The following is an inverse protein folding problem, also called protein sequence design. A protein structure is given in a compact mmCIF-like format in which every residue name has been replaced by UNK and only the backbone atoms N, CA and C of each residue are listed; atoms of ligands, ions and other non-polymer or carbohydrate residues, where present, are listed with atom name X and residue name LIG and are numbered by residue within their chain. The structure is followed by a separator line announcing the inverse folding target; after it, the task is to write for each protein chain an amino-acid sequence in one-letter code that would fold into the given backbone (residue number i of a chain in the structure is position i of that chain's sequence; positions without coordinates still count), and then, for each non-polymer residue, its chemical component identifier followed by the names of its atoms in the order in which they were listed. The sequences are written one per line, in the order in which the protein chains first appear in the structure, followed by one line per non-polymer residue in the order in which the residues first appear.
data_IF_684263604537
#
_entry.id   IF_684263604537
#
_cell.length_a   1.000
_cell.length_b   1.000
_cell.length_c   1.000
_cell.angle_alpha   90.00
_cell.angle_beta   90.00
_cell.angle_gamma   90.00
#
_symmetry.space_group_name_H-M   'P 1'
#
loop_
_entity.id
_entity.type
_entity.pdbx_description
1 polymer ?
#
# COMPACT_ATOMS: atom_id res chain seq x y z
N UNK A 1 -7.54 9.73 -4.13
CA UNK A 1 -9.09 9.26 -3.70
C UNK A 1 -8.91 10.49 -2.05
N UNK A 2 -8.26 10.39 -1.04
CA UNK A 2 -8.22 10.96 0.05
C UNK A 2 -7.89 12.48 0.19
N UNK A 3 -7.31 13.00 -0.69
CA UNK A 3 -6.60 14.24 -1.02
C UNK A 3 -7.57 15.15 -1.77
N UNK A 4 -8.59 14.44 -2.12
CA UNK A 4 -9.98 15.13 -2.81
C UNK A 4 -11.24 15.60 -1.52
N UNK A 5 -10.95 14.84 -0.71
CA UNK A 5 -11.70 15.22 0.60
C UNK A 5 -11.12 15.85 1.82
N UNK A 6 -9.75 16.40 1.70
CA UNK A 6 -9.22 17.16 1.97
C UNK A 6 -9.84 19.03 1.88
N UNK A 7 -9.96 19.94 1.08
CA UNK A 7 -10.72 20.57 1.01
C UNK A 7 -12.34 20.68 1.39
N UNK A 8 -13.01 19.66 1.21
CA UNK A 8 -14.33 19.57 1.79
C UNK A 8 -14.50 19.09 3.93
N UNK A 9 -13.03 18.54 4.09
CA UNK A 9 -12.91 18.63 5.62
C UNK A 9 -12.37 19.62 5.87
N UNK A 10 -11.47 20.51 5.46
CA UNK A 10 -11.40 21.41 6.01
C UNK A 10 -12.08 23.01 6.01
N UNK A 11 -13.08 22.70 5.16
CA UNK A 11 -14.08 23.53 5.12
C UNK A 11 -15.25 23.10 5.92
N UNK A 12 -15.59 21.70 6.70
CA UNK A 12 -16.60 21.65 7.32
C UNK A 12 -16.27 22.11 8.52
N UNK A 13 -14.36 21.74 9.20
CA UNK A 13 -14.09 22.59 10.17
C UNK A 13 -14.48 23.61 10.35
N UNK A 14 -13.93 24.18 9.70
CA UNK A 14 -14.23 25.90 9.61
C UNK A 14 -15.85 26.59 9.82
N UNK A 15 -16.88 25.83 9.31
CA UNK A 15 -17.83 25.79 9.61
C UNK A 15 -18.49 25.23 10.69
N UNK A 16 -17.96 24.29 11.26
CA UNK A 16 -18.48 23.61 12.99
C UNK A 16 -16.98 23.65 13.77
N UNK A 17 -16.74 24.81 14.72
CA UNK A 17 -16.02 25.13 15.82
C UNK A 17 -15.57 23.69 16.69
N UNK A 18 -16.62 22.77 16.95
CA UNK A 18 -16.86 21.72 17.13
C UNK A 18 -16.25 20.76 17.30
N UNK A 19 -15.78 20.38 15.71
CA UNK A 19 -15.02 19.56 15.04
C UNK A 19 -13.45 20.26 14.88
N UNK A 20 -13.35 21.43 15.67
CA UNK A 20 -11.78 21.85 15.19
C UNK A 20 -10.76 20.59 15.80
N UNK A 21 -11.26 19.91 16.89
CA UNK A 21 -10.20 19.13 17.47
C UNK A 21 -10.11 17.58 16.66
N UNK A 22 -11.04 17.30 15.66
CA UNK A 22 -10.14 16.83 14.02
C UNK A 22 -9.92 17.32 13.46
N UNK A 23 -9.09 18.28 13.52
CA UNK A 23 -7.82 18.97 12.27
C UNK A 23 -6.96 18.49 12.23
N UNK A 24 -6.66 17.66 10.80
CA UNK A 24 -5.73 17.22 10.58
C UNK A 24 -4.46 17.71 10.31
N UNK A 25 -3.60 17.71 11.25
CA UNK A 25 -2.22 18.47 11.32
C UNK A 25 -1.23 18.14 9.62
N UNK A 26 -1.13 19.10 9.21
CA UNK A 26 -0.16 19.16 7.77
C UNK A 26 1.03 17.81 7.79
N UNK A 27 1.27 17.64 8.91
CA UNK A 27 2.31 16.12 9.24
C UNK A 27 1.61 15.07 9.12
N UNK A 28 0.25 15.30 9.33
CA UNK A 28 -0.29 13.98 9.41
C UNK A 28 -1.17 13.48 7.93
N UNK A 29 -0.94 14.46 7.03
CA UNK A 29 -1.63 14.93 5.89
C UNK A 29 -0.31 14.29 4.85
N UNK A 30 1.02 14.65 5.36
CA UNK A 30 2.42 13.70 5.17
C UNK A 30 2.33 12.47 5.18
N UNK A 31 1.99 12.05 5.96
CA UNK A 31 1.88 10.43 6.64
C UNK A 31 1.12 9.89 6.06
N UNK A 32 -0.46 10.65 5.73
CA UNK A 32 -1.49 9.72 4.86
C UNK A 32 -0.61 9.76 3.27
N UNK A 33 -0.14 10.95 3.05
CA UNK A 33 0.35 10.77 1.51
C UNK A 33 1.24 9.81 1.41
N UNK A 34 2.35 9.46 2.21
CA UNK A 34 3.21 8.22 2.04
C UNK A 34 2.57 6.69 2.50
N UNK A 35 1.57 6.71 3.33
CA UNK A 35 0.57 5.69 3.07
C UNK A 35 -0.46 5.31 2.08
N UNK A 36 -1.01 5.92 1.27
CA UNK A 36 -0.94 6.62 0.14
C UNK A 36 -0.24 6.05 -0.98
N UNK A 37 1.22 6.20 -1.32
CA UNK A 37 1.77 5.85 -2.54
C UNK A 37 2.58 4.25 -2.04
N UNK A 38 2.33 3.85 -0.67
CA UNK A 38 2.93 2.34 0.02
C UNK A 38 1.23 1.72 -0.90
N UNK A 39 0.07 1.89 -0.40
CA UNK A 39 -0.84 1.20 -0.88
C UNK A 39 -1.34 1.50 -2.59
N UNK A 40 -0.72 2.28 -3.51
CA UNK A 40 -1.03 2.59 -4.91
C UNK A 40 -0.74 0.84 -5.42
N UNK A 41 0.10 0.54 -5.41
CA UNK A 41 1.04 -0.66 -5.71
C UNK A 41 -0.05 -1.51 -5.79
N UNK A 42 -0.65 -2.03 -4.05
CA UNK A 42 -1.56 -2.94 -3.57
C UNK A 42 -2.77 -2.98 -4.37
N UNK A 43 -3.26 -1.59 -4.56
CA UNK A 43 -4.36 -1.39 -5.59
C UNK A 43 -4.56 -1.75 -6.88
N UNK A 44 -3.17 -0.99 -7.28
CA UNK A 44 -2.99 -2.11 -8.74
C UNK A 44 -3.37 -3.53 -8.71
N UNK A 45 -2.71 -4.16 -8.18
CA UNK A 45 -2.15 -4.97 -8.41
C UNK A 45 -3.80 -6.19 -7.71
N UNK A 46 -4.31 -5.48 -6.79
CA UNK A 46 -5.96 -5.67 -6.61
C UNK A 46 -6.43 -5.85 -7.88
N UNK A 47 -6.66 -4.95 -8.25
CA UNK A 47 -7.79 -4.34 -9.62
C UNK A 47 -7.20 -5.36 -10.87
N UNK A 48 -6.49 -5.77 -10.98
CA UNK A 48 -5.80 -6.77 -11.67
C UNK A 48 -5.95 -7.98 -11.53
N UNK A 49 -5.93 -8.72 -10.66
CA UNK A 49 -5.99 -9.53 -10.35
C UNK A 49 -8.12 -10.06 -9.64
N UNK A 50 -8.77 -9.12 -9.66
CA UNK A 50 -9.89 -9.06 -9.44
C UNK A 50 -10.29 -8.92 -11.17
N UNK A 51 -10.09 -9.06 -11.96
CA UNK A 51 -9.81 -9.48 -13.27
C UNK A 51 -10.94 -10.55 -13.65
N UNK A 52 -12.16 -11.05 -14.17
CA UNK A 52 -12.03 -12.44 -14.44
C UNK A 52 -11.91 -12.20 -16.11
N UNK A 53 -11.55 -11.69 -16.63
CA UNK A 53 -11.70 -11.57 -18.50
C UNK A 53 -10.18 -12.27 -18.35
N UNK A 54 -9.17 -12.48 -17.72
CA UNK A 54 -7.84 -12.94 -18.01
C UNK A 54 -7.26 -14.44 -17.03
N UNK A 55 -6.29 -15.17 -17.23
CA UNK A 55 -6.11 -16.21 -16.21
C UNK A 55 -4.80 -15.38 -15.60
N UNK A 56 -5.38 -14.85 -14.11
CA UNK A 56 -5.16 -14.62 -13.22
C UNK A 56 -3.66 -15.36 -12.35
N UNK A 57 -4.11 -16.57 -12.43
CA UNK A 57 -3.25 -17.30 -12.08
C UNK A 57 -1.75 -17.58 -12.41
N UNK A 58 -1.45 -17.30 -13.53
CA UNK A 58 0.01 -17.50 -13.79
C UNK A 58 0.96 -15.86 -13.56
N UNK A 59 -0.42 -15.02 -13.27
CA UNK A 59 0.40 -13.30 -13.05
C UNK A 59 0.27 -13.19 -11.37
N UNK A 60 0.49 -14.38 -10.40
CA UNK A 60 0.30 -14.34 -9.11
C UNK A 60 1.90 -14.14 -8.42
N UNK A 61 2.71 -15.19 -9.42
CA UNK A 61 4.06 -15.15 -8.43
C UNK A 61 4.74 -13.70 -9.15
N UNK A 62 4.52 -13.27 -10.24
CA UNK A 62 5.18 -11.76 -10.91
C UNK A 62 4.29 -10.83 -10.12
N UNK A 63 3.10 -10.61 -9.12
CA UNK A 63 2.59 -10.08 -8.62
C UNK A 63 3.03 -9.71 -7.45
N UNK A 64 3.70 -10.67 -6.59
CA UNK A 64 3.89 -11.09 -5.38
C UNK A 64 5.41 -10.33 -5.90
N UNK A 65 6.00 -10.75 -6.43
CA UNK A 65 7.95 -10.52 -6.34
C UNK A 65 7.69 -8.52 -6.60
N UNK A 66 6.40 -7.78 -7.77
CA UNK A 66 6.63 -6.55 -7.66
C UNK A 66 6.25 -5.74 -6.10
N UNK A 67 5.31 -6.52 -5.52
CA UNK A 67 4.61 -6.16 -4.27
C UNK A 67 5.71 -5.84 -3.12
N UNK A 68 6.67 -7.10 -3.35
CA UNK A 68 7.95 -7.60 -2.35
C UNK A 68 9.20 -6.33 -2.58
N UNK A 69 9.39 -6.29 -3.87
CA UNK A 69 10.19 -5.49 -4.75
C UNK A 69 10.15 -3.66 -4.41
N UNK A 70 8.63 -3.88 -4.11
CA UNK A 70 7.97 -2.49 -3.53
C UNK A 70 8.67 -1.92 -2.28
N UNK A 71 7.82 -3.01 -1.60
CA UNK A 71 8.02 -2.54 0.23
C UNK A 71 9.78 -2.89 0.30
N UNK A 72 10.39 -3.47 -0.16
CA UNK A 72 12.03 -3.38 -0.07
C UNK A 72 12.15 -2.00 -0.25
N UNK A 73 11.92 -1.21 -1.28
CA UNK A 73 12.60 0.17 -2.03
C UNK A 73 12.17 1.50 -0.81
N UNK A 74 11.06 0.85 -0.43
CA UNK A 74 10.64 1.90 0.91
C UNK A 74 11.06 1.58 2.08
N UNK A 75 12.06 0.66 2.23
CA UNK A 75 12.67 0.18 3.61
C UNK A 75 14.24 0.05 3.32
N UNK A 76 14.67 0.50 1.87
CA UNK A 76 15.87 0.39 1.90
C UNK A 76 16.88 1.98 1.61
N UNK A 77 17.35 2.57 2.52
CA UNK A 77 17.47 4.21 2.55
C UNK A 77 18.81 4.48 1.87
N UNK A 78 19.09 4.14 0.33
CA UNK A 78 19.56 4.16 -0.59
C UNK A 78 18.81 4.53 -1.74
N UNK A 79 17.60 4.07 -1.45
CA UNK A 79 16.34 4.29 -2.52
C UNK A 79 16.11 5.41 -2.17
N UNK A 80 15.44 6.09 -3.12
CA UNK A 80 14.65 7.86 -3.86
C UNK A 80 13.42 7.33 -3.14
N UNK A 81 12.31 6.66 -2.72
CA UNK A 81 11.14 6.33 -2.42
C UNK A 81 11.54 5.54 -0.89
N UNK A 82 12.50 6.19 0.00
CA UNK A 82 12.23 5.70 1.74
C UNK A 82 11.51 6.39 2.10
N UNK A 83 11.01 5.25 2.91
CA UNK A 83 10.06 6.39 4.13
C UNK A 83 10.20 6.51 5.31
N UNK A 84 10.79 7.80 5.39
CA UNK A 84 11.45 8.95 6.74
C UNK A 84 10.73 8.39 8.16
N UNK A 85 9.20 8.03 7.60
CA UNK A 85 8.52 8.37 8.99
C UNK A 85 8.40 6.44 9.63
N UNK A 86 8.96 6.50 10.95
CA UNK A 86 9.26 5.37 11.48
C UNK A 86 8.48 4.08 11.75
N UNK A 87 6.80 4.65 12.18
CA UNK A 87 5.42 4.21 11.85
C UNK A 87 5.32 3.79 10.74
N UNK A 88 5.53 4.17 9.60
CA UNK A 88 5.28 3.53 8.36
C UNK A 88 5.90 2.37 8.09
N UNK A 89 7.51 2.68 8.41
CA UNK A 89 8.12 1.53 8.26
C UNK A 89 7.99 0.19 8.88
N UNK A 90 7.65 0.15 10.36
CA UNK A 90 7.00 -0.36 10.83
C UNK A 90 6.08 -0.93 10.59
N UNK A 91 5.39 -0.87 9.82
CA UNK A 91 3.73 -1.03 9.46
C UNK A 91 4.35 -2.13 7.87
N UNK A 92 5.36 -1.27 7.44
CA UNK A 92 5.80 -1.96 6.01
C UNK A 92 6.78 -3.00 6.30
N UNK A 93 7.06 -2.90 7.06
CA UNK A 93 7.94 -4.79 8.06
C UNK A 93 6.94 -5.53 7.82
N UNK A 94 5.85 -4.89 8.94
CA UNK A 94 4.67 -6.15 9.58
C UNK A 94 3.97 -6.68 7.93
N UNK A 95 4.03 -5.88 6.84
CA UNK A 95 3.35 -5.76 5.59
C UNK A 95 4.06 -7.27 4.95
N UNK A 96 5.76 -6.64 4.16
CA UNK A 96 6.32 -7.65 4.18
C UNK A 96 5.88 -8.85 4.49
N UNK A 97 6.50 -9.02 6.13
CA UNK A 97 6.37 -10.54 6.32
C UNK A 97 5.00 -11.29 6.33
N UNK A 98 4.19 -10.19 6.31
CA UNK A 98 2.94 -11.32 5.93
C UNK A 98 2.87 -11.39 4.51
N UNK A 99 3.37 -10.63 3.29
CA UNK A 99 3.82 -11.02 2.18
C UNK A 99 3.79 -12.72 1.71
N UNK A 100 5.13 -12.58 2.47
CA UNK A 100 6.36 -13.71 2.11
C UNK A 100 5.94 -14.61 2.62
N UNK A 101 5.03 -14.56 3.40
CA UNK A 101 3.98 -15.81 4.43
C UNK A 101 3.30 -16.60 2.93
N UNK A 102 2.94 -15.54 2.59
CA UNK A 102 1.44 -16.50 1.70
C UNK A 102 2.43 -16.34 0.15
N UNK A 103 3.51 -15.81 -0.07
CA UNK A 103 4.74 -16.01 -1.12
C UNK A 103 4.81 -17.29 -0.95
N UNK A 104 5.35 -17.97 0.21
CA UNK A 104 5.74 -19.36 0.21
C UNK A 104 4.77 -20.57 0.23
N UNK A 105 3.12 -19.91 0.74
CA UNK A 105 2.59 -20.93 0.50
C UNK A 105 2.29 -21.28 -1.37
N UNK A 106 2.25 -19.99 -2.04
CA UNK A 106 1.87 -20.06 -3.26
C UNK A 106 3.05 -20.80 -3.67
N UNK A 107 3.96 -20.38 -3.43
CA UNK A 107 5.56 -21.65 -4.31
C UNK A 107 5.20 -22.89 -3.88
N UNK A 108 4.60 -23.25 -2.61
CA UNK A 108 4.59 -24.72 -2.31
C UNK A 108 3.34 -25.50 -2.78
N UNK A 109 2.89 -24.50 -3.25
CA UNK A 109 1.22 -25.24 -4.51
C UNK A 109 1.99 -25.35 -5.74
N UNK A 110 1.74 -26.82 -6.19
CA UNK A 110 1.88 -26.89 -7.45
C UNK A 110 1.46 -26.31 -8.69
N UNK A 111 0.10 -25.86 -8.36
CA UNK A 111 -0.79 -24.96 -9.45
C UNK A 111 -0.21 -23.81 -9.80
N UNK A 112 0.06 -23.12 -8.85
CA UNK A 112 0.83 -21.57 -9.38
C UNK A 112 2.02 -21.50 -9.90
N UNK A 113 3.31 -22.18 -9.84
CA UNK A 113 4.37 -22.28 -10.54
C UNK A 113 4.21 -23.27 -12.24
N UNK A 114 3.43 -23.97 -11.89
CA UNK A 114 2.78 -24.95 -13.19
C UNK A 114 2.18 -23.69 -14.56
N UNK A 115 1.67 -23.05 -13.81
CA UNK A 115 0.93 -21.91 -14.37
C UNK A 115 2.11 -20.64 -15.25
N UNK A 116 2.64 -20.28 -14.51
CA UNK A 116 3.52 -19.27 -15.01
C UNK A 116 4.85 -19.95 -15.97
#
# INVERSE_FOLDING_TARGET
RAFLLKESLDEIIILERDLKEFTISSEEWELIKQLCCVLEIFNKATKHMSQSQYITLSSSIPIYNVLLDHLEKLLDVKSNNYCHYSEIRTAVKKGYEKLKKYYIKTDKSYVYPVAT
#
